data_IF_161177811547
#
_entry.id   IF_161177811547
#
_cell.length_a   1.000
_cell.length_b   1.000
_cell.length_c   1.000
_cell.angle_alpha   90.00
_cell.angle_beta   90.00
_cell.angle_gamma   90.00
#
_symmetry.space_group_name_H-M   'P 1'
#
loop_
_entity.id
_entity.type
_entity.pdbx_description
1 polymer ?
#
# COMPACT_ATOMS: atom_id res chain seq x y z
N UNK A 1 10.50 -3.20 -27.91
CA UNK A 1 10.80 -2.83 -26.22
C UNK A 1 11.59 -4.21 -25.40
N UNK A 2 12.31 -3.54 -24.75
CA UNK A 2 13.27 -4.80 -23.89
C UNK A 2 13.01 -5.27 -22.56
N UNK A 3 11.65 -4.79 -21.89
CA UNK A 3 10.85 -5.42 -21.12
C UNK A 3 11.24 -5.56 -19.63
N UNK A 4 12.08 -6.08 -18.70
CA UNK A 4 12.78 -5.94 -17.83
C UNK A 4 14.21 -5.68 -17.75
N UNK A 5 14.71 -6.34 -18.85
CA UNK A 5 16.08 -6.10 -18.87
C UNK A 5 16.28 -4.74 -19.00
N UNK A 6 15.78 -3.86 -20.05
CA UNK A 6 15.77 -2.60 -20.43
C UNK A 6 15.65 -2.10 -19.20
N UNK A 7 14.51 -1.67 -18.30
CA UNK A 7 14.06 -1.57 -17.31
C UNK A 7 15.16 -1.51 -16.07
N UNK A 8 15.98 -2.68 -15.50
CA UNK A 8 17.06 -2.75 -15.10
C UNK A 8 18.38 -2.00 -15.32
N UNK A 9 18.49 -1.95 -16.29
CA UNK A 9 19.79 -1.64 -17.30
C UNK A 9 19.59 0.25 -17.10
N UNK A 10 17.85 0.60 -17.50
CA UNK A 10 17.96 2.08 -17.45
C UNK A 10 17.85 2.58 -16.09
N UNK A 11 17.38 1.65 -14.80
CA UNK A 11 17.12 2.53 -13.56
C UNK A 11 18.92 2.02 -12.69
N UNK A 12 19.94 1.39 -13.22
CA UNK A 12 21.18 1.45 -12.94
C UNK A 12 21.82 2.67 -13.51
N UNK A 13 22.18 2.47 -14.93
CA UNK A 13 22.74 3.90 -15.80
C UNK A 13 21.82 5.19 -14.88
N UNK A 14 20.54 5.55 -14.17
CA UNK A 14 19.92 6.47 -14.08
C UNK A 14 20.17 6.90 -12.74
N UNK A 15 20.17 5.55 -11.29
CA UNK A 15 21.07 6.30 -10.34
C UNK A 15 22.37 6.21 -10.22
N UNK A 16 23.19 5.54 -11.35
CA UNK A 16 24.16 5.98 -11.17
C UNK A 16 25.29 7.00 -11.92
N UNK A 17 24.08 7.51 -13.08
CA UNK A 17 24.44 9.38 -13.37
C UNK A 17 23.95 10.14 -12.78
N UNK A 18 22.77 9.93 -11.47
CA UNK A 18 22.35 11.03 -10.33
C UNK A 18 23.36 11.14 -9.62
N UNK A 19 24.14 9.99 -8.90
CA UNK A 19 24.60 9.42 -7.93
C UNK A 19 26.39 9.81 -8.02
N UNK A 20 26.73 9.77 -9.31
CA UNK A 20 28.28 9.12 -9.50
C UNK A 20 29.02 10.08 -8.63
N UNK A 21 28.62 11.64 -8.28
CA UNK A 21 29.71 12.14 -7.93
C UNK A 21 29.02 12.47 -6.28
N UNK A 22 28.17 11.98 -5.59
CA UNK A 22 28.06 12.24 -4.35
C UNK A 22 27.76 10.60 -3.72
N UNK A 23 28.04 10.80 -2.48
CA UNK A 23 27.94 9.56 -1.69
C UNK A 23 26.71 9.57 -0.74
N UNK A 24 25.48 9.03 -1.89
CA UNK A 24 24.13 9.35 -0.85
C UNK A 24 23.76 8.09 -0.34
N UNK A 25 23.07 8.73 0.94
CA UNK A 25 22.66 7.51 1.90
C UNK A 25 21.47 6.64 1.60
N UNK A 26 21.88 5.85 2.46
CA UNK A 26 20.77 4.36 1.75
C UNK A 26 18.82 5.37 1.29
N UNK A 27 18.68 6.10 2.27
CA UNK A 27 17.49 6.64 2.49
C UNK A 27 17.35 7.62 1.26
N UNK A 28 17.89 8.54 0.63
CA UNK A 28 18.25 9.30 -0.69
C UNK A 28 18.44 8.14 -1.64
N UNK A 29 18.96 7.27 -2.02
CA UNK A 29 18.59 6.17 -2.73
C UNK A 29 17.25 5.62 -2.63
N UNK A 30 16.81 4.80 -1.78
CA UNK A 30 14.96 4.72 -1.68
C UNK A 30 14.07 5.85 -2.26
N UNK A 31 14.45 6.60 -1.36
CA UNK A 31 13.28 7.86 -1.48
C UNK A 31 13.50 8.34 -3.13
N UNK A 32 15.32 8.16 -4.10
CA UNK A 32 14.54 8.28 -5.29
C UNK A 32 14.38 7.43 -6.31
N UNK A 33 14.93 6.33 -6.36
CA UNK A 33 13.98 5.02 -5.87
C UNK A 33 12.57 4.81 -6.53
N UNK A 34 11.98 5.29 -5.12
CA UNK A 34 10.57 5.14 -4.86
C UNK A 34 9.63 6.55 -5.71
N UNK A 35 10.80 7.18 -6.07
CA UNK A 35 10.15 8.57 -6.93
C UNK A 35 9.50 8.48 -8.64
N UNK A 36 8.65 9.40 -8.77
CA UNK A 36 8.46 9.54 -9.83
C UNK A 36 8.77 9.81 -10.89
N UNK A 37 10.26 10.59 -11.35
CA UNK A 37 11.13 10.39 -11.65
C UNK A 37 11.98 8.73 -12.15
N UNK A 38 12.09 8.44 -11.71
CA UNK A 38 12.45 6.85 -11.97
C UNK A 38 11.42 6.05 -12.94
N UNK A 39 10.41 6.41 -12.28
CA UNK A 39 8.97 5.52 -12.95
C UNK A 39 8.46 6.16 -14.84
N UNK A 40 8.72 7.68 -14.44
CA UNK A 40 8.63 8.38 -16.10
C UNK A 40 9.69 8.07 -17.30
N UNK A 41 10.68 7.33 -16.89
CA UNK A 41 11.45 6.70 -17.76
C UNK A 41 11.46 5.44 -18.35
N UNK A 42 10.17 4.75 -17.39
CA UNK A 42 10.05 2.96 -17.64
C UNK A 42 9.10 3.19 -19.20
N UNK A 43 8.53 4.23 -19.47
CA UNK A 43 7.52 4.26 -20.16
C UNK A 43 8.18 3.54 -21.89
N UNK A 44 9.61 3.85 -21.95
CA UNK A 44 10.34 3.26 -23.24
C UNK A 44 10.31 1.94 -22.87
N UNK A 45 10.31 1.26 -21.71
CA UNK A 45 11.14 0.04 -21.20
C UNK A 45 9.46 -1.01 -21.23
N UNK A 46 8.40 -0.39 -20.93
CA UNK A 46 7.08 -1.68 -20.66
C UNK A 46 6.29 -1.04 -21.90
N UNK A 47 6.16 0.06 -22.52
CA UNK A 47 5.34 0.66 -23.48
C UNK A 47 4.41 1.75 -23.02
N UNK A 48 3.42 2.02 -24.00
CA UNK A 48 2.20 2.49 -23.38
C UNK A 48 0.87 2.52 -24.03
N UNK A 49 0.61 0.89 -24.31
CA UNK A 49 -0.33 1.02 -24.86
C UNK A 49 -1.53 0.62 -23.84
N UNK A 50 -1.18 -0.09 -22.11
CA UNK A 50 -1.80 -0.16 -21.25
C UNK A 50 -2.39 0.94 -20.36
N UNK A 51 -2.76 2.35 -20.93
CA UNK A 51 -3.09 3.11 -20.85
C UNK A 51 -5.01 3.19 -20.17
N UNK A 52 -5.33 2.42 -20.71
CA UNK A 52 -6.95 2.24 -20.09
C UNK A 52 -7.09 0.90 -19.59
N UNK A 53 -7.55 0.78 -18.48
CA UNK A 53 -7.53 -0.58 -17.28
C UNK A 53 -8.59 -0.79 -17.50
N UNK A 54 -9.35 -1.99 -18.46
CA UNK A 54 -10.70 -2.73 -18.16
C UNK A 54 -11.04 -2.28 -17.07
N UNK A 55 -12.54 -2.16 -16.41
CA UNK A 55 -13.37 -2.06 -15.45
C UNK A 55 -13.25 -3.94 -14.54
N UNK A 56 -13.84 -4.99 -15.42
CA UNK A 56 -13.39 -6.09 -15.12
C UNK A 56 -12.40 -6.58 -14.49
N UNK A 57 -10.91 -5.90 -15.12
CA UNK A 57 -9.98 -6.45 -14.13
C UNK A 57 -9.02 -5.69 -13.62
N UNK A 58 -9.74 -4.49 -12.59
CA UNK A 58 -9.48 -3.17 -12.04
C UNK A 58 -9.23 -3.81 -10.90
N UNK A 59 -10.20 -4.59 -9.82
CA UNK A 59 -9.65 -5.18 -9.01
C UNK A 59 -9.27 -6.15 -8.70
N UNK A 60 -8.88 -7.39 -9.79
CA UNK A 60 -7.93 -7.94 -9.61
C UNK A 60 -6.93 -7.55 -9.43
N UNK A 61 -6.49 -6.68 -10.59
CA UNK A 61 -4.90 -5.67 -10.91
C UNK A 61 -4.33 -4.61 -9.46
N UNK A 62 -5.63 -4.81 -9.32
CA UNK A 62 -4.98 -3.12 -7.56
C UNK A 62 -5.32 -5.13 -6.43
N UNK A 63 -5.92 -5.97 -5.98
CA UNK A 63 -5.49 -7.20 -5.37
C UNK A 63 -4.04 -7.59 -5.22
N UNK A 64 -3.75 -7.61 -7.19
CA UNK A 64 -2.04 -8.23 -7.25
C UNK A 64 -1.20 -7.06 -6.72
N UNK A 65 -1.53 -5.71 -6.35
CA UNK A 65 -0.41 -5.18 -5.75
C UNK A 65 -0.14 -5.21 -3.98
N UNK A 66 -0.60 -6.12 -3.43
CA UNK A 66 0.00 -7.23 -1.95
C UNK A 66 0.08 -8.33 -2.71
N UNK A 67 0.10 -9.01 -3.95
CA UNK A 67 1.17 -10.20 -4.38
C UNK A 67 0.09 -10.63 -5.45
N UNK A 68 0.77 -12.50 -5.34
CA UNK A 68 0.16 -13.11 -6.02
C UNK A 68 -1.39 -13.31 -6.37
N UNK A 69 -2.13 -13.10 -7.66
CA UNK A 69 -3.57 -14.05 -7.56
C UNK A 69 -4.41 -14.90 -8.63
N UNK A 70 -5.23 -15.24 -8.45
CA UNK A 70 -5.53 -16.08 -9.33
C UNK A 70 -6.30 -15.60 -10.58
N UNK A 71 -5.89 -16.07 -11.68
CA UNK A 71 -5.78 -15.48 -13.40
C UNK A 71 -7.13 -15.69 -13.41
N UNK A 72 -8.06 -14.69 -13.52
CA UNK A 72 -9.71 -14.14 -13.80
C UNK A 72 -9.61 -14.63 -14.81
N UNK A 73 -9.03 -14.75 -16.39
CA UNK A 73 -9.16 -15.35 -17.32
C UNK A 73 -8.05 -15.09 -18.30
N UNK A 74 -7.46 -16.63 -18.65
CA UNK A 74 -6.39 -17.16 -19.04
C UNK A 74 -6.36 -15.83 -21.06
N UNK A 75 -7.65 -15.91 -21.45
CA UNK A 75 -7.40 -15.46 -22.72
C UNK A 75 -7.81 -14.20 -22.67
N UNK A 76 -7.71 -13.32 -21.59
CA UNK A 76 -8.01 -11.98 -21.64
C UNK A 76 -6.97 -11.25 -22.07
N UNK A 77 -7.66 -10.39 -23.41
CA UNK A 77 -6.57 -9.57 -24.37
C UNK A 77 -5.79 -8.81 -23.66
N UNK A 78 -5.95 -8.36 -23.07
CA UNK A 78 -5.37 -6.98 -22.05
C UNK A 78 -4.54 -7.95 -20.90
N UNK A 79 -4.92 -8.79 -20.42
CA UNK A 79 -3.85 -9.63 -19.29
C UNK A 79 -3.15 -9.81 -20.40
N UNK A 80 -2.91 -10.59 -21.61
CA UNK A 80 -1.75 -10.63 -22.71
C UNK A 80 -1.14 -9.64 -22.76
N UNK A 81 -1.59 -8.53 -23.10
CA UNK A 81 -0.89 -7.17 -23.61
C UNK A 81 0.09 -6.68 -22.19
N UNK A 82 -0.27 -6.67 -21.21
CA UNK A 82 0.61 -6.58 -19.96
C UNK A 82 1.78 -7.27 -20.03
N UNK A 83 1.59 -9.00 -20.01
CA UNK A 83 2.45 -9.73 -20.14
C UNK A 83 3.19 -9.77 -21.37
N UNK A 84 2.89 -9.09 -22.26
CA UNK A 84 3.74 -8.70 -23.75
C UNK A 84 4.40 -7.36 -23.51
N UNK A 85 4.40 -6.43 -22.62
CA UNK A 85 4.40 -5.82 -22.34
C UNK A 85 5.76 -5.51 -21.13
N UNK A 86 5.78 -6.84 -20.76
CA UNK A 86 6.62 -6.89 -19.17
C UNK A 86 5.97 -6.75 -18.05
N UNK A 87 4.71 -6.28 -17.84
CA UNK A 87 4.41 -5.68 -16.64
C UNK A 87 4.30 -7.03 -15.35
N UNK A 88 3.21 -8.09 -16.43
CA UNK A 88 2.85 -8.80 -15.43
C UNK A 88 3.51 -10.36 -15.76
N UNK A 89 3.88 -11.42 -15.25
CA UNK A 89 4.29 -12.13 -14.89
C UNK A 89 3.41 -13.32 -14.59
N UNK A 90 2.73 -14.82 -15.43
CA UNK A 90 2.11 -16.08 -14.91
C UNK A 90 2.99 -16.90 -14.38
N UNK A 91 2.54 -17.65 -13.25
CA UNK A 91 2.96 -18.74 -12.63
C UNK A 91 2.04 -19.49 -12.76
N UNK A 92 1.41 -20.76 -13.15
CA UNK A 92 0.43 -21.53 -13.40
C UNK A 92 -0.43 -21.16 -13.14
N UNK A 93 -1.31 -20.93 -12.14
CA UNK A 93 -2.97 -20.61 -12.63
C UNK A 93 -2.98 -18.92 -11.28
N UNK A 94 -1.54 -18.56 -11.07
CA UNK A 94 -1.13 -17.26 -10.56
C UNK A 94 -0.38 -16.29 -11.64
N UNK A 95 -0.73 -15.16 -11.48
CA UNK A 95 -0.60 -13.73 -11.86
C UNK A 95 -0.01 -13.00 -10.72
N UNK A 96 1.05 -12.25 -11.18
CA UNK A 96 1.95 -11.22 -10.23
C UNK A 96 2.70 -10.02 -11.35
N UNK A 97 2.83 -9.11 -10.38
CA UNK A 97 3.92 -8.07 -11.04
C UNK A 97 4.87 -8.62 -11.37
N UNK A 98 5.45 -8.49 -12.77
CA UNK A 98 6.88 -9.01 -13.30
C UNK A 98 7.95 -8.34 -12.31
N UNK A 99 8.10 -7.29 -11.44
CA UNK A 99 8.67 -6.93 -10.64
C UNK A 99 8.23 -5.71 -9.65
N UNK A 100 8.86 -5.05 -8.73
CA UNK A 100 8.66 -4.12 -8.15
C UNK A 100 8.43 -2.68 -8.98
N UNK A 101 9.65 -2.24 -9.83
CA UNK A 101 9.10 -1.01 -10.42
C UNK A 101 8.26 -1.33 -12.01
N UNK A 102 7.95 -2.71 -12.19
CA UNK A 102 6.73 -2.79 -12.86
C UNK A 102 5.42 -2.52 -12.17
N UNK A 103 5.16 -3.11 -10.93
CA UNK A 103 4.33 -2.87 -10.21
C UNK A 103 3.76 -0.75 -9.97
N UNK A 104 4.69 -0.44 -9.80
CA UNK A 104 4.83 1.26 -8.86
C UNK A 104 5.09 1.74 -10.41
N UNK A 105 5.31 1.22 -11.69
CA UNK A 105 5.17 2.15 -12.99
C UNK A 105 3.33 1.48 -13.43
N UNK A 106 2.99 0.76 -13.57
CA UNK A 106 1.60 0.43 -13.53
C UNK A 106 0.24 0.94 -13.23
N UNK A 107 0.82 1.20 -11.21
CA UNK A 107 0.06 1.86 -10.40
C UNK A 107 -0.71 3.03 -10.72
N UNK A 108 -0.19 3.92 -11.57
CA UNK A 108 -0.73 5.16 -12.08
C UNK A 108 -2.24 4.92 -12.56
N UNK A 109 -2.05 4.01 -13.67
CA UNK A 109 -3.16 3.82 -14.17
C UNK A 109 -4.40 2.93 -13.66
N UNK A 110 -4.01 2.39 -12.66
CA UNK A 110 -5.57 1.76 -11.55
C UNK A 110 -5.77 2.80 -10.77
N UNK A 111 -4.94 3.74 -10.61
CA UNK A 111 -5.50 5.21 -10.00
C UNK A 111 -5.32 6.55 -10.64
N UNK A 112 -6.20 6.37 -11.85
CA UNK A 112 -6.19 8.00 -12.51
C UNK A 112 -6.46 9.07 -12.36
N UNK A 113 -7.43 8.89 -10.82
CA UNK A 113 -8.61 9.71 -10.44
C UNK A 113 -8.10 10.54 -8.94
N UNK A 114 -6.85 10.56 -8.50
CA UNK A 114 -5.93 11.07 -7.24
C UNK A 114 -6.48 12.43 -7.18
N UNK A 115 -6.41 12.78 -5.79
CA UNK A 115 -6.43 13.95 -5.43
C UNK A 115 -5.21 15.26 -5.97
N UNK A 116 -5.54 16.03 -5.95
CA UNK A 116 -4.68 17.10 -6.12
C UNK A 116 -3.61 17.68 -4.91
N UNK A 117 -4.09 17.50 -3.86
CA UNK A 117 -3.37 17.90 -2.56
C UNK A 117 -2.87 16.51 -1.92
N UNK A 118 -2.14 16.82 -1.10
CA UNK A 118 -1.78 15.33 0.20
C UNK A 118 -2.34 16.13 1.44
N UNK A 119 -2.37 15.24 2.03
CA UNK A 119 -3.53 15.32 3.50
C UNK A 119 -1.92 15.73 4.33
N UNK A 120 -2.10 16.72 4.89
CA UNK A 120 -1.46 17.85 6.01
C UNK A 120 -1.37 16.97 7.08
N UNK A 121 -2.21 15.68 7.87
CA UNK A 121 -1.84 14.75 9.06
C UNK A 121 -2.04 13.40 8.68
N UNK A 122 -0.98 12.56 9.40
CA UNK A 122 -1.08 10.87 8.93
C UNK A 122 -2.78 10.50 9.16
N UNK A 123 -3.18 11.11 10.55
CA UNK A 123 -4.49 11.04 11.20
C UNK A 123 -5.60 11.29 10.00
N UNK A 124 -5.36 12.54 9.00
CA UNK A 124 -6.11 13.06 8.39
C UNK A 124 -6.27 11.77 7.04
N UNK A 125 -5.46 11.64 7.08
CA UNK A 125 -5.21 10.33 5.59
C UNK A 125 -6.00 9.04 5.72
N UNK A 126 -6.12 8.57 7.09
CA UNK A 126 -6.34 7.90 7.72
C UNK A 126 -8.08 7.79 7.86
N UNK A 127 -8.48 9.21 8.54
CA UNK A 127 -9.85 8.80 8.63
C UNK A 127 -10.41 9.05 6.87
N UNK A 128 -10.08 9.54 6.43
CA UNK A 128 -10.27 9.82 4.76
C UNK A 128 -10.58 8.25 4.23
N UNK A 129 -8.89 7.30 4.28
CA UNK A 129 -9.18 6.41 3.94
C UNK A 129 -10.26 5.34 4.69
N UNK A 130 -10.58 5.02 5.69
CA UNK A 130 -11.13 4.63 6.08
C UNK A 130 -12.53 4.83 6.06
N UNK A 131 -13.13 6.18 5.76
CA UNK A 131 -14.62 6.97 5.28
C UNK A 131 -14.46 6.21 3.81
N UNK A 132 -13.48 6.18 2.56
CA UNK A 132 -13.64 5.81 1.29
C UNK A 132 -13.65 4.02 1.34
N UNK A 133 -13.59 3.09 2.61
CA UNK A 133 -13.54 1.45 2.47
C UNK A 133 -15.19 1.46 2.19
N UNK A 134 -15.28 0.30 1.50
CA UNK A 134 -16.61 -0.26 1.26
C UNK A 134 -16.97 -0.71 2.45
N UNK A 135 -18.47 -0.73 2.75
CA UNK A 135 -18.91 -1.42 3.93
C UNK A 135 -19.44 -2.85 3.83
N UNK A 136 -19.90 -2.75 2.03
CA UNK A 136 -20.61 -4.09 1.59
C UNK A 136 -18.94 -5.21 1.35
N UNK A 137 -18.22 -4.49 0.73
CA UNK A 137 -17.05 -5.06 0.41
C UNK A 137 -16.21 -6.13 2.12
N UNK A 138 -16.28 -5.56 2.83
CA UNK A 138 -15.92 -5.82 4.18
C UNK A 138 -16.99 -6.78 4.54
N UNK A 139 -18.24 -6.51 4.66
CA UNK A 139 -19.19 -7.67 4.84
C UNK A 139 -19.09 -8.55 4.15
N UNK A 140 -18.76 -8.46 2.85
CA UNK A 140 -18.75 -9.81 1.86
C UNK A 140 -17.53 -10.65 2.21
N UNK A 141 -16.58 -10.03 2.64
CA UNK A 141 -14.89 -10.59 2.78
C UNK A 141 -14.96 -11.42 4.26
N UNK A 142 -15.83 -11.28 4.90
CA UNK A 142 -16.42 -11.61 6.10
C UNK A 142 -16.47 -13.48 5.90
N UNK A 143 -15.77 -14.31 6.41
CA UNK A 143 -15.78 -15.96 5.96
C UNK A 143 -17.03 -16.26 6.34
N UNK A 144 -17.70 -15.84 8.22
CA UNK A 144 -18.92 -16.29 8.58
C UNK A 144 -19.62 -14.95 9.53
N UNK A 145 -20.43 -14.75 10.06
CA UNK A 145 -21.28 -13.62 10.60
C UNK A 145 -20.45 -13.48 11.97
N UNK A 146 -19.76 -14.58 12.35
CA UNK A 146 -19.07 -14.26 13.82
C UNK A 146 -17.84 -13.84 13.30
N UNK A 147 -16.92 -14.12 12.06
CA UNK A 147 -15.75 -13.80 11.88
C UNK A 147 -15.43 -12.17 11.75
N UNK A 148 -14.00 -11.84 11.41
CA UNK A 148 -13.42 -10.44 10.75
C UNK A 148 -12.78 -10.54 9.94
N UNK A 149 -13.29 -9.76 8.56
CA UNK A 149 -12.18 -9.38 7.40
C UNK A 149 -10.57 -9.76 7.93
N UNK A 150 -9.96 -10.38 6.65
CA UNK A 150 -8.73 -10.86 6.90
C UNK A 150 -8.11 -9.56 6.43
N UNK A 151 -6.79 -9.15 7.50
CA UNK A 151 -5.64 -8.29 6.81
C UNK A 151 -5.79 -7.26 5.27
N UNK A 152 -5.53 -8.45 4.82
CA UNK A 152 -5.46 -8.07 3.29
C UNK A 152 -6.39 -7.64 2.65
N UNK A 153 -7.93 -7.89 3.22
CA UNK A 153 -9.19 -6.98 2.79
C UNK A 153 -8.75 -5.72 3.15
N UNK A 154 -8.63 -5.40 4.77
CA UNK A 154 -7.90 -3.38 4.90
C UNK A 154 -6.95 -3.27 4.19
N UNK A 155 -5.75 -4.17 3.80
CA UNK A 155 -4.90 -3.19 2.98
C UNK A 155 -5.02 -3.02 1.78
N UNK A 156 -5.69 -3.92 1.25
CA UNK A 156 -6.99 -3.34 -0.35
C UNK A 156 -7.73 -2.22 -0.22
N UNK A 157 -8.18 -2.00 0.81
CA UNK A 157 -9.02 -0.70 0.85
C UNK A 157 -8.45 0.36 1.41
N UNK A 158 -7.46 0.35 2.03
CA UNK A 158 -6.75 1.22 2.61
C UNK A 158 -5.71 1.60 1.37
N UNK A 159 -5.26 0.81 0.96
CA UNK A 159 -4.34 1.07 -0.42
C UNK A 159 -5.34 1.84 -1.21
N UNK A 160 -6.82 1.70 -1.58
CA UNK A 160 -7.12 2.63 -2.64
C UNK A 160 -7.39 4.05 -1.88
N UNK A 161 -8.18 3.90 -0.49
CA UNK A 161 -8.28 4.66 0.06
C UNK A 161 -6.60 6.40 0.01
N UNK A 162 -5.68 5.44 -0.10
CA UNK A 162 -4.50 6.07 -0.03
C UNK A 162 -4.11 6.75 -1.12
N UNK A 163 -4.37 6.30 -2.31
CA UNK A 163 -4.44 6.41 -3.54
C UNK A 163 -5.43 7.14 -3.85
N UNK A 164 -6.48 7.35 -3.21
CA UNK A 164 -7.76 8.51 -3.74
C UNK A 164 -7.05 9.89 -3.23
N UNK A 165 -6.57 10.25 -1.82
CA UNK A 165 -6.21 11.18 -1.08
C UNK A 165 -4.64 11.44 -0.98
N UNK A 166 -4.09 10.92 -1.77
CA UNK A 166 -2.46 11.46 -2.25
C UNK A 166 -2.02 11.86 -3.19
N UNK A 167 -1.51 13.05 -4.21
CA UNK A 167 -0.75 13.07 -4.98
C UNK A 167 -0.61 12.21 -6.28
N UNK A 168 -0.30 12.66 -7.54
CA UNK A 168 0.28 11.37 -8.52
C UNK A 168 1.64 11.31 -8.26
N UNK A 169 2.08 12.37 -7.47
CA UNK A 169 3.77 12.35 -7.06
C UNK A 169 4.13 11.32 -6.14
N UNK A 170 3.05 11.42 -5.05
CA UNK A 170 3.03 10.49 -4.06
C UNK A 170 3.50 8.85 -4.34
N UNK A 171 4.80 8.48 -4.32
CA UNK A 171 4.35 6.67 -4.42
C UNK A 171 4.27 6.07 -3.17
N UNK A 172 3.32 5.15 -3.30
CA UNK A 172 2.29 4.45 -2.11
C UNK A 172 3.34 3.16 -2.49
N UNK A 173 4.05 2.32 -1.48
CA UNK A 173 4.79 1.26 -1.82
C UNK A 173 3.87 0.56 -1.15
N UNK A 174 3.33 -0.38 -1.18
CA UNK A 174 2.83 -1.76 -0.30
C UNK A 174 3.65 -2.84 -0.36
N UNK A 175 4.05 -3.16 0.91
CA UNK A 175 5.05 -4.48 1.53
C UNK A 175 6.33 -4.04 1.32
N UNK A 176 6.61 -2.90 1.93
CA UNK A 176 8.24 -2.67 0.83
C UNK A 176 9.31 -3.26 2.38
N UNK A 177 10.00 -3.72 1.46
CA UNK A 177 11.43 -4.79 2.90
C UNK A 177 12.28 -3.56 2.90
N UNK A 178 13.01 -3.20 4.12
CA UNK A 178 13.67 -2.76 4.38
C UNK A 178 15.12 -2.79 3.51
N UNK A 179 15.47 -3.81 2.68
CA UNK A 179 16.30 -4.25 2.19
C UNK A 179 15.99 -4.21 0.38
N UNK A 180 16.84 -3.77 -0.36
CA UNK A 180 16.62 -4.43 -1.63
C UNK A 180 17.11 -5.65 -1.59
N UNK A 181 15.92 -6.89 -1.64
CA UNK A 181 16.29 -8.14 -0.82
C UNK A 181 17.08 -9.08 -1.55
N UNK A 182 18.00 -9.64 -1.29
CA UNK A 182 18.78 -10.66 -1.97
C UNK A 182 17.84 -12.29 -2.08
N UNK A 183 17.22 -11.95 -3.08
CA UNK A 183 15.97 -12.87 -3.62
C UNK A 183 15.27 -14.10 -2.41
N UNK A 184 14.27 -13.65 -2.39
CA UNK A 184 13.05 -14.63 -1.16
C UNK A 184 12.35 -13.58 -0.47
N UNK A 185 11.81 -13.85 0.64
CA UNK A 185 11.36 -13.38 1.30
C UNK A 185 11.42 -13.06 2.61
N UNK A 186 11.90 -11.57 3.10
CA UNK A 186 12.63 -10.89 4.20
C UNK A 186 11.96 -11.91 5.46
N UNK A 187 12.93 -12.70 6.12
CA UNK A 187 12.64 -13.30 6.82
C UNK A 187 12.32 -12.32 8.02
N UNK A 188 12.51 -10.96 7.85
CA UNK A 188 12.26 -9.82 8.98
C UNK A 188 10.54 -9.38 8.47
N UNK A 189 10.17 -9.33 7.76
CA UNK A 189 9.07 -8.62 7.16
C UNK A 189 8.98 -7.27 6.71
N UNK A 190 7.98 -7.06 6.18
CA UNK A 190 7.74 -5.62 5.48
C UNK A 190 6.96 -4.80 6.36
N UNK A 191 7.25 -3.21 6.05
CA UNK A 191 5.98 -1.98 6.24
C UNK A 191 4.37 -2.67 5.56
N UNK A 192 3.65 -2.06 6.10
CA UNK A 192 2.40 -2.69 5.15
C UNK A 192 2.46 -1.38 3.81
N UNK A 193 2.80 0.03 4.39
CA UNK A 193 2.70 1.09 3.32
C UNK A 193 4.16 2.05 3.51
N UNK A 194 4.73 2.34 2.80
CA UNK A 194 5.39 3.47 2.89
C UNK A 194 4.87 3.86 1.80
N UNK A 195 4.46 5.61 1.87
CA UNK A 195 4.21 7.02 1.51
C UNK A 195 5.62 8.18 1.43
N UNK A 196 5.94 7.52 -0.21
CA UNK A 196 7.20 8.72 -0.60
C UNK A 196 6.81 10.11 -1.19
N UNK A 197 8.08 10.48 -1.24
CA UNK A 197 7.48 12.18 -1.82
C UNK A 197 7.84 13.07 -0.83
N UNK A 198 6.89 14.18 -0.37
CA UNK A 198 7.48 14.85 1.03
C UNK A 198 6.47 14.60 1.61
N UNK A 199 5.96 13.41 1.63
CA UNK A 199 5.31 12.78 3.05
C UNK A 199 6.50 12.08 3.67
N UNK A 200 7.08 10.90 3.47
CA UNK A 200 7.61 9.98 3.69
C UNK A 200 7.14 9.09 5.19
N UNK A 201 5.75 8.87 5.13
CA UNK A 201 5.49 8.19 5.87
C UNK A 201 5.15 6.97 5.95
N UNK A 202 5.33 6.15 7.04
CA UNK A 202 5.29 5.04 7.41
C UNK A 202 3.81 4.22 8.04
N UNK A 203 3.07 3.44 7.75
CA UNK A 203 1.82 3.02 7.80
C UNK A 203 2.13 1.39 7.97
N UNK A 204 1.43 1.08 9.48
CA UNK A 204 1.42 -0.53 9.50
C UNK A 204 0.33 -0.85 10.37
N UNK A 205 -0.35 -2.18 9.55
CA UNK A 205 -2.16 -2.27 10.18
C UNK A 205 -1.95 -3.12 10.73
N UNK A 206 -2.89 -3.18 11.96
CA UNK A 206 -2.99 -4.83 12.82
C UNK A 206 -4.34 -5.35 12.71
N UNK A 207 -4.63 -6.14 13.01
CA UNK A 207 -6.11 -6.65 13.90
C UNK A 207 -5.65 -7.59 14.90
N UNK A 208 -7.11 -6.79 15.96
CA UNK A 208 -7.40 -7.35 16.95
C UNK A 208 -6.52 -7.22 18.26
N UNK A 209 -5.12 -6.26 17.98
CA UNK A 209 -4.34 -5.38 18.71
C UNK A 209 -3.15 -6.62 19.19
N UNK A 210 -3.13 -7.46 18.80
CA UNK A 210 -2.03 -8.57 19.03
C UNK A 210 -0.60 -7.51 18.42
N UNK A 211 0.35 -7.98 19.07
CA UNK A 211 1.66 -7.52 18.89
C UNK A 211 1.63 -5.52 18.98
N UNK A 212 0.57 -5.11 19.32
CA UNK A 212 0.98 -3.62 19.56
C UNK A 212 2.35 -3.04 19.44
N UNK A 213 2.55 -3.28 20.69
CA UNK A 213 3.88 -3.14 20.92
C UNK A 213 5.24 -3.31 20.61
N UNK A 214 5.51 -4.62 19.55
CA UNK A 214 6.29 -4.81 18.65
C UNK A 214 6.44 -3.66 17.46
N UNK A 215 4.85 -3.62 16.86
CA UNK A 215 5.10 -2.68 15.78
C UNK A 215 5.45 -1.27 16.24
N UNK A 216 5.03 -0.85 17.26
CA UNK A 216 5.50 0.40 17.46
C UNK A 216 7.14 0.29 18.02
N UNK A 217 7.79 -0.36 18.57
CA UNK A 217 9.15 -0.44 18.52
C UNK A 217 10.00 -0.42 17.26
N UNK A 218 9.01 -1.27 15.90
CA UNK A 218 9.77 -1.58 14.57
C UNK A 218 10.20 -0.19 13.88
N UNK A 219 9.34 1.20 14.43
CA UNK A 219 9.51 2.67 13.84
C UNK A 219 10.88 3.09 14.59
N UNK A 220 11.17 3.11 15.83
CA UNK A 220 12.10 3.63 17.18
C UNK A 220 13.10 3.80 15.90
N UNK A 221 14.27 4.53 16.42
CA UNK A 221 15.42 4.92 15.80
C UNK A 221 16.69 3.67 15.83
N UNK A 222 16.14 2.91 16.44
CA UNK A 222 16.84 1.55 16.30
C UNK A 222 15.99 -0.06 16.00
N UNK A 223 14.78 0.82 15.69
CA UNK A 223 13.93 0.07 15.09
C UNK A 223 13.76 -0.92 13.46
N UNK A 224 13.40 -1.46 13.24
CA UNK A 224 13.44 -2.59 11.91
C UNK A 224 13.29 -1.53 10.96
N UNK A 225 12.53 -0.30 11.00
CA UNK A 225 12.51 0.70 10.02
C UNK A 225 13.17 2.00 10.04
N UNK A 226 13.59 1.78 10.75
CA UNK A 226 15.08 3.36 10.79
C UNK A 226 15.24 3.35 9.69
N UNK A 227 15.98 2.52 8.58
CA UNK A 227 16.38 2.65 7.29
C UNK A 227 15.56 3.52 6.39
N UNK A 228 14.20 3.84 7.11
CA UNK A 228 13.34 4.35 5.61
C UNK A 228 13.06 5.85 6.19
N UNK A 229 13.61 6.46 7.24
CA UNK A 229 14.01 7.38 7.59
C UNK A 229 12.32 8.18 7.48
N UNK A 230 11.34 7.56 8.06
CA UNK A 230 10.35 8.17 8.08
C UNK A 230 10.08 9.63 8.94
N UNK A 231 9.49 10.39 8.60
CA UNK A 231 9.14 11.76 9.17
C UNK A 231 8.11 11.59 9.83
N UNK A 232 7.07 10.68 9.97
CA UNK A 232 6.02 10.65 10.32
C UNK A 232 5.15 8.48 10.43
N UNK A 233 4.82 7.86 11.36
CA UNK A 233 3.95 6.63 10.96
C UNK A 233 3.04 6.70 11.74
N UNK A 234 2.24 5.75 11.68
CA UNK A 234 1.18 5.27 12.22
C UNK A 234 1.11 3.83 12.29
N UNK A 235 0.42 3.14 13.19
CA UNK A 235 0.34 1.55 13.69
C UNK A 235 -1.62 2.36 13.58
N UNK A 236 -2.35 1.26 12.53
CA UNK A 236 -4.06 1.25 12.63
C UNK A 236 -4.12 -0.13 13.06
N UNK A 237 -4.44 -0.29 14.14
CA UNK A 237 -5.23 -1.69 14.72
C UNK A 237 -6.63 -1.73 15.14
N UNK A 238 -7.27 -2.54 13.38
CA UNK A 238 -8.77 -2.64 13.35
C UNK A 238 -9.22 -3.86 14.33
N UNK A 239 -10.34 -3.70 14.67
CA UNK A 239 -10.93 -4.18 15.76
C UNK A 239 -12.44 -4.35 15.55
N UNK A 240 -13.13 -5.88 15.95
CA UNK A 240 -14.50 -6.00 15.84
C UNK A 240 -15.17 -6.09 17.40
N UNK A 241 -16.10 -6.14 18.25
CA UNK A 241 -16.47 -6.47 18.80
C UNK A 241 -18.26 -5.98 18.99
N UNK A 242 -19.30 -6.73 19.63
CA UNK A 242 -20.72 -6.79 19.52
C UNK A 242 -21.29 -5.31 19.36
N UNK A 243 -20.73 -4.41 20.30
CA UNK A 243 -21.34 -2.66 20.29
C UNK A 243 -20.28 -1.98 19.25
N UNK A 244 -19.31 -2.17 18.74
CA UNK A 244 -18.64 -1.31 18.08
C UNK A 244 -17.99 -0.10 18.94
N UNK A 245 -18.07 -0.53 19.97
CA UNK A 245 -17.70 0.62 21.70
C UNK A 245 -16.43 0.65 21.54
N UNK A 246 -15.76 1.54 21.71
CA UNK A 246 -14.36 1.42 22.39
C UNK A 246 -13.90 0.94 23.23
N UNK A 247 -13.26 -0.15 23.37
CA UNK A 247 -12.96 -0.73 24.84
C UNK A 247 -11.40 -1.56 24.46
N UNK A 248 -10.82 -1.58 26.02
CA UNK A 248 -9.47 -2.28 25.80
C UNK A 248 -8.87 -2.45 25.31
N UNK A 249 -8.38 -0.52 25.17
CA UNK A 249 -7.20 -0.28 23.92
C UNK A 249 -6.27 0.59 24.95
N UNK A 250 -4.84 0.64 25.60
CA UNK A 250 -3.68 1.58 25.20
C UNK A 250 -3.59 2.43 24.22
N UNK A 251 -3.98 3.69 25.05
CA UNK A 251 -3.81 4.76 24.03
C UNK A 251 -2.20 5.27 24.08
N UNK A 252 -1.76 5.19 22.61
CA UNK A 252 -0.21 5.81 22.31
C UNK A 252 -0.60 7.07 21.14
N UNK A 253 0.41 7.53 21.32
CA UNK A 253 0.25 8.71 20.16
C UNK A 253 0.65 8.69 18.59
N UNK A 254 1.07 7.69 18.59
CA UNK A 254 0.71 6.96 16.84
C UNK A 254 0.04 5.43 17.30
N UNK A 255 -0.46 5.43 17.45
CA UNK A 255 -2.02 4.55 17.62
C UNK A 255 -2.90 4.96 16.81
N UNK A 256 -3.81 3.93 16.59
CA UNK A 256 -5.04 4.41 15.85
C UNK A 256 -5.59 2.79 16.15
N UNK A 257 -6.71 2.87 16.81
CA UNK A 257 -7.51 2.44 16.69
C UNK A 257 -9.26 2.36 16.50
N UNK A 258 -9.64 1.53 15.29
CA UNK A 258 -10.90 1.59 14.73
C UNK A 258 -12.01 0.15 14.87
N UNK A 259 -12.96 0.69 15.48
CA UNK A 259 -13.73 -0.37 15.84
C UNK A 259 -15.00 -0.28 15.29
N UNK A 260 -15.23 -1.52 14.26
CA UNK A 260 -16.46 -2.27 13.74
C UNK A 260 -17.56 -3.04 14.77
N UNK A 261 -18.66 -2.74 14.72
CA UNK A 261 -19.41 -3.55 15.31
C UNK A 261 -19.82 -4.91 14.59
N UNK A 262 -19.81 -5.70 14.99
CA UNK A 262 -20.01 -7.29 14.74
C UNK A 262 -21.29 -7.02 13.65
N UNK A 263 -21.18 -8.08 12.61
CA UNK A 263 -22.32 -7.78 11.22
C UNK A 263 -22.52 -6.27 10.90
N UNK A 264 -21.79 -5.73 11.35
CA UNK A 264 -22.06 -4.25 10.89
C UNK A 264 -20.75 -3.19 10.35
N UNK A 265 -20.51 -3.13 9.04
CA UNK A 265 -19.71 -2.49 8.96
C UNK A 265 -19.89 -1.14 8.09
N UNK A 266 -21.17 -0.33 8.26
CA UNK A 266 -21.45 1.05 7.70
C UNK A 266 -20.75 2.40 8.30
N UNK A 267 -20.26 2.13 9.74
CA UNK A 267 -19.83 2.83 10.43
C UNK A 267 -18.83 2.27 11.45
N UNK A 268 -18.03 3.26 11.81
CA UNK A 268 -16.78 2.23 12.77
C UNK A 268 -17.03 3.80 13.89
N UNK A 269 -16.03 3.20 15.13
CA UNK A 269 -15.38 4.24 15.84
C UNK A 269 -13.57 3.73 16.44
N UNK A 270 -13.47 5.35 16.45
CA UNK A 270 -12.25 5.76 16.38
C UNK A 270 -11.54 6.44 17.53
N UNK A 271 -10.56 6.05 18.32
CA UNK A 271 -9.45 6.39 18.69
C UNK A 271 -8.03 6.79 17.78
N UNK A 272 -7.61 8.17 18.46
CA UNK A 272 -6.57 8.44 17.67
C UNK A 272 -5.66 9.16 18.99
N UNK A 273 -4.51 8.21 18.67
CA UNK A 273 -3.40 8.99 19.65
C UNK A 273 -3.68 8.97 21.07
N UNK A 274 -3.30 9.96 21.62
CA UNK A 274 -3.39 10.44 23.29
C UNK A 274 -4.61 11.13 23.22
N UNK A 275 -5.66 11.13 22.03
CA UNK A 275 -6.87 12.82 22.28
C UNK A 275 -7.75 12.23 23.24
N UNK A 276 -8.44 12.44 24.02
CA UNK A 276 -9.63 12.03 24.69
C UNK A 276 -10.93 12.73 23.60
N UNK A 277 -11.27 11.32 23.60
CA UNK A 277 -12.61 11.14 22.63
C UNK A 277 -12.80 10.12 22.14
N UNK A 278 -13.86 10.01 21.54
CA UNK A 278 -13.83 9.07 20.47
C UNK A 278 -14.53 9.46 18.81
N UNK A 279 -14.17 9.38 17.99
CA UNK A 279 -14.89 9.74 16.43
C UNK A 279 -15.22 8.47 16.10
N UNK A 280 -16.64 9.17 15.43
CA UNK A 280 -17.64 8.02 14.65
C UNK A 280 -17.00 8.23 13.07
N UNK A 281 -16.91 7.63 12.63
CA UNK A 281 -16.76 7.36 10.90
C UNK A 281 -17.53 6.78 10.41
N UNK A 282 -18.56 7.16 8.91
CA UNK A 282 -19.38 6.55 8.45
C UNK A 282 -18.64 5.98 6.88
N UNK A 283 -18.56 4.55 6.75
CA UNK A 283 -18.40 4.15 5.23
C UNK A 283 -18.90 4.00 4.11
N UNK A 284 -18.52 4.31 2.93
CA UNK A 284 -18.87 4.09 1.72
C UNK A 284 -20.14 2.75 1.68
N UNK A 285 -20.93 2.90 0.64
CA UNK A 285 -21.88 2.07 0.30
C UNK A 285 -21.39 1.27 -0.29
#
# INVERSE_FOLDING_TARGET
>A
CNGLIAALRLAINTISSIFRKNNPTESELLQFYLSNEITEKMSRCFGSAHKKVPDHLKSHLISCLSGPCDIPNKRDEYLILLQKCGILVTNGTKFDYSSPLARRYFFRWLFPNRSTNNPSTIKELIIKAIELMSASFLKQSTPSTDEFPKEAVFQQLMLQGFAKNTKPDCSICPELSKRFPPFGADPNGEIDFYLNGSLRWGIELLIKGSGIGEHLERFTPRGKYAPLDVSDYAVVDFRVNESGECTNVQRHAKRISVFFKKGDFSSCKCIFGNEQGVVQLNLSN
#
